data_IF_561330898773
#
_entry.id   IF_561330898773
#
_cell.length_a   1.000
_cell.length_b   1.000
_cell.length_c   1.000
_cell.angle_alpha   90.00
_cell.angle_beta   90.00
_cell.angle_gamma   90.00
#
_symmetry.space_group_name_H-M   'P 1'
#
loop_
_entity.id
_entity.type
_entity.pdbx_description
1 polymer ?
#
# COMPACT_ATOMS: atom_id res chain seq x y z
N UNK A 1 -3.00 42.68 13.52
CA UNK A 1 -2.27 42.60 11.94
C UNK A 1 -3.35 42.04 11.12
N UNK A 2 -3.74 42.41 10.32
CA UNK A 2 -4.78 42.54 9.29
C UNK A 2 -4.88 41.63 8.58
N UNK A 3 -5.82 40.49 7.76
CA UNK A 3 -5.64 39.81 6.68
C UNK A 3 -6.18 38.44 7.01
N UNK A 4 -7.25 37.77 6.65
CA UNK A 4 -8.24 37.90 5.19
C UNK A 4 -9.92 38.13 5.55
N UNK A 5 -10.39 38.94 4.88
CA UNK A 5 -11.87 38.64 4.93
C UNK A 5 -11.83 37.12 3.75
N UNK A 6 -12.31 36.10 4.33
CA UNK A 6 -12.27 35.38 3.08
C UNK A 6 -14.01 35.01 3.11
N UNK A 7 -14.33 34.92 1.66
CA UNK A 7 -15.90 34.79 1.71
C UNK A 7 -15.97 33.30 1.30
N UNK A 8 -16.89 32.42 2.00
CA UNK A 8 -17.01 31.29 2.57
C UNK A 8 -18.31 30.60 0.92
N UNK A 9 -17.85 29.90 0.76
CA UNK A 9 -18.47 29.09 -0.79
C UNK A 9 -19.04 27.70 -0.11
N UNK A 10 -20.50 27.92 -0.40
CA UNK A 10 -20.70 26.17 -0.09
C UNK A 10 -21.14 25.66 -1.43
N UNK A 11 -20.32 24.51 -1.58
CA UNK A 11 -20.42 23.67 -2.88
C UNK A 11 -21.11 22.54 -2.77
N UNK A 12 -22.25 22.21 -3.21
CA UNK A 12 -23.04 20.84 -3.04
C UNK A 12 -22.46 20.21 -3.94
N UNK A 13 -21.57 18.40 -3.24
CA UNK A 13 -21.63 17.61 -3.51
C UNK A 13 -22.48 16.76 -5.03
N UNK A 14 -21.48 16.50 -5.80
CA UNK A 14 -22.65 15.14 -6.25
C UNK A 14 -23.22 14.07 -5.68
N UNK A 15 -24.00 13.49 -6.41
CA UNK A 15 -24.46 12.52 -5.18
C UNK A 15 -23.80 11.36 -5.36
N UNK A 16 -22.42 10.74 -6.34
CA UNK A 16 -21.35 10.09 -5.89
C UNK A 16 -20.44 10.20 -5.13
N UNK A 17 -19.81 11.75 -5.47
CA UNK A 17 -18.80 12.23 -4.02
C UNK A 17 -18.91 12.45 -2.90
N UNK A 18 -20.62 12.64 -2.69
CA UNK A 18 -21.40 11.84 -1.01
C UNK A 18 -21.40 10.99 -0.92
N UNK A 19 -21.63 10.08 -1.98
CA UNK A 19 -21.71 8.41 -1.54
C UNK A 19 -19.99 7.89 -1.04
N UNK A 20 -19.27 8.79 -1.73
CA UNK A 20 -17.70 8.41 -1.44
C UNK A 20 -17.16 9.22 -0.02
N UNK A 21 -17.91 10.18 0.28
CA UNK A 21 -17.51 10.75 1.25
C UNK A 21 -18.14 9.67 3.00
N UNK A 22 -19.19 9.43 2.70
CA UNK A 22 -20.16 8.79 3.39
C UNK A 22 -19.09 7.44 3.89
N UNK A 23 -18.60 6.52 2.85
CA UNK A 23 -18.14 5.58 2.97
C UNK A 23 -16.40 6.00 3.67
N UNK A 24 -15.86 6.94 3.10
CA UNK A 24 -14.95 7.08 3.73
C UNK A 24 -14.88 7.27 5.00
N UNK A 25 -15.81 8.39 5.62
CA UNK A 25 -15.81 8.11 7.04
C UNK A 25 -15.95 6.85 7.50
N UNK A 26 -16.92 6.15 7.09
CA UNK A 26 -17.39 4.56 7.81
C UNK A 26 -15.90 3.88 7.66
N UNK A 27 -15.20 3.70 6.52
CA UNK A 27 -13.85 3.23 6.27
C UNK A 27 -12.92 4.14 7.82
N UNK A 28 -12.73 4.93 7.78
CA UNK A 28 -11.97 5.96 8.92
C UNK A 28 -12.04 5.21 10.46
N UNK A 29 -13.30 5.43 10.78
CA UNK A 29 -14.09 5.05 12.22
C UNK A 29 -13.67 3.41 12.38
N UNK A 30 -13.98 2.85 11.17
CA UNK A 30 -13.87 1.46 11.50
C UNK A 30 -12.11 1.30 11.70
N UNK A 31 -11.58 1.67 10.79
CA UNK A 31 -9.68 1.62 10.85
C UNK A 31 -9.07 1.84 12.53
N UNK A 32 -9.92 3.32 12.50
CA UNK A 32 -9.76 3.87 14.22
C UNK A 32 -10.20 2.75 15.80
N UNK A 33 -11.33 2.13 15.04
CA UNK A 33 -12.04 1.28 16.12
C UNK A 33 -10.83 -0.06 16.24
N UNK A 34 -10.42 -0.90 14.65
CA UNK A 34 -9.97 -1.51 14.57
C UNK A 34 -8.15 -1.21 15.30
N UNK A 35 -7.92 -0.34 15.21
CA UNK A 35 -6.27 0.07 15.93
C UNK A 35 -6.09 0.02 17.28
N UNK A 36 -7.80 0.80 17.83
CA UNK A 36 -7.89 0.83 19.60
C UNK A 36 -8.25 -0.63 19.97
N UNK A 37 -8.82 -1.48 19.13
CA UNK A 37 -9.33 -2.94 19.55
C UNK A 37 -7.39 -3.55 19.81
N UNK A 38 -6.89 -3.28 18.56
CA UNK A 38 -5.17 -3.76 18.67
C UNK A 38 -4.53 -3.84 19.68
N UNK A 39 -4.73 -2.41 20.17
CA UNK A 39 -3.93 -1.71 21.06
C UNK A 39 -4.29 -2.28 22.58
N UNK A 40 -5.64 -2.51 22.88
CA UNK A 40 -5.99 -2.83 23.78
C UNK A 40 -5.62 -4.56 24.48
N UNK A 41 -5.54 -5.31 23.05
CA UNK A 41 -4.72 -6.36 23.34
C UNK A 41 -3.57 -6.78 23.73
N UNK A 42 -2.73 -5.64 22.64
CA UNK A 42 -1.31 -5.51 22.94
C UNK A 42 -1.25 -5.17 24.50
N UNK A 43 -1.84 -4.08 25.21
CA UNK A 43 -1.72 -3.93 26.59
C UNK A 43 -2.25 -4.59 28.03
N UNK A 44 -2.79 -5.85 26.79
CA UNK A 44 -2.96 -7.10 27.89
C UNK A 44 -2.35 -8.16 28.20
N UNK A 45 -1.29 -8.08 26.59
CA UNK A 45 -0.69 -9.26 26.66
C UNK A 45 0.42 -9.08 26.60
N UNK A 46 1.59 -7.75 26.93
CA UNK A 46 2.29 -7.12 26.24
C UNK A 46 3.32 -7.85 28.12
N UNK A 47 4.37 -8.32 27.71
CA UNK A 47 5.41 -8.37 28.92
C UNK A 47 5.64 -7.43 29.59
N UNK A 48 5.57 -7.09 30.88
CA UNK A 48 6.75 -5.86 31.66
C UNK A 48 8.34 -6.71 31.75
N UNK A 49 8.72 -7.27 31.86
CA UNK A 49 10.05 -7.52 31.83
C UNK A 49 11.08 -7.95 30.04
N UNK A 50 12.31 -7.12 30.02
CA UNK A 50 12.80 -6.85 29.37
C UNK A 50 12.89 -8.45 28.36
N UNK A 51 12.42 -8.50 27.27
CA UNK A 51 12.74 -9.78 26.41
C UNK A 51 13.36 -9.39 25.44
N UNK A 52 14.80 -10.52 25.61
CA UNK A 52 16.08 -10.77 24.70
C UNK A 52 15.84 -11.51 23.34
N UNK A 53 14.42 -12.29 23.41
CA UNK A 53 14.22 -13.09 22.30
C UNK A 53 13.16 -13.19 22.02
N UNK A 54 12.29 -13.42 20.60
CA UNK A 54 10.89 -13.53 20.37
C UNK A 54 10.64 -14.74 19.36
N UNK A 55 9.29 -15.12 19.51
CA UNK A 55 8.98 -16.65 18.20
C UNK A 55 7.83 -15.53 17.69
N UNK A 56 7.98 -15.58 16.01
CA UNK A 56 6.76 -14.72 15.16
C UNK A 56 6.19 -15.85 14.51
N UNK A 57 5.13 -15.62 14.23
CA UNK A 57 4.25 -16.36 13.55
C UNK A 57 3.59 -15.60 12.43
N UNK A 58 3.67 -15.45 10.90
CA UNK A 58 2.99 -15.06 10.00
C UNK A 58 1.83 -15.78 9.67
N UNK A 59 1.15 -15.22 9.48
CA UNK A 59 -0.54 -15.54 8.93
C UNK A 59 -1.09 -14.07 8.23
N UNK A 60 -0.77 -14.79 6.72
CA UNK A 60 -1.05 -13.66 5.71
C UNK A 60 -1.97 -14.33 4.49
N UNK A 61 -3.00 -13.75 3.66
CA UNK A 61 -3.01 -13.99 2.65
C UNK A 61 -2.46 -14.59 1.89
N UNK A 62 -2.53 -15.89 1.01
CA UNK A 62 -1.64 -16.63 -0.26
C UNK A 62 -1.87 -15.42 -1.63
N UNK A 63 -0.91 -15.97 -2.62
CA UNK A 63 -1.23 -15.28 -3.84
C UNK A 63 -2.58 -15.72 -4.40
N UNK A 64 -3.40 -14.38 -5.11
CA UNK A 64 -4.67 -14.36 -5.29
C UNK A 64 -4.72 -14.08 -6.86
N UNK A 65 -5.72 -15.29 -7.65
CA UNK A 65 -5.63 -14.65 -8.91
C UNK A 65 -6.92 -15.22 -9.40
N UNK A 66 -7.73 -14.30 -9.64
CA UNK A 66 -9.35 -14.04 -9.74
C UNK A 66 -9.80 -13.46 -10.90
N UNK A 67 -11.12 -13.61 -12.05
CA UNK A 67 -11.85 -13.36 -12.67
C UNK A 67 -11.47 -12.10 -13.49
N UNK A 68 -11.45 -10.90 -11.74
CA UNK A 68 -11.51 -9.54 -11.80
C UNK A 68 -10.91 -9.26 -10.33
N UNK A 69 -9.35 -8.81 -10.97
CA UNK A 69 -8.47 -8.20 -9.49
C UNK A 69 -8.44 -7.09 -9.53
N UNK A 70 -9.05 -6.24 -8.13
CA UNK A 70 -8.35 -5.04 -8.19
C UNK A 70 -7.32 -4.70 -7.36
N UNK A 71 -7.37 -3.21 -6.81
CA UNK A 71 -6.28 -2.61 -6.05
C UNK A 71 -6.01 -3.56 -4.66
N UNK A 72 -6.63 -4.18 -3.91
CA UNK A 72 -6.65 -4.95 -3.13
C UNK A 72 -5.74 -6.36 -3.32
N UNK A 73 -5.92 -7.34 -4.05
CA UNK A 73 -5.69 -8.06 -5.11
C UNK A 73 -4.46 -7.71 -5.27
N UNK A 74 -3.90 -6.81 -5.84
CA UNK A 74 -2.65 -6.08 -6.25
C UNK A 74 -1.68 -5.76 -4.81
N UNK A 75 -2.30 -5.31 -3.77
CA UNK A 75 -1.47 -5.03 -2.43
C UNK A 75 -1.18 -6.81 -2.00
N UNK A 76 -2.08 -7.53 -2.14
CA UNK A 76 -2.24 -9.10 -1.39
C UNK A 76 -1.28 -9.49 -2.20
N UNK A 77 -0.64 -9.70 -3.73
CA UNK A 77 -0.20 -10.26 -4.81
C UNK A 77 1.30 -9.79 -4.48
N UNK A 78 1.68 -8.29 -3.85
CA UNK A 78 2.91 -7.15 -3.64
C UNK A 78 3.31 -7.92 -2.06
N UNK A 79 2.64 -8.51 -1.44
CA UNK A 79 2.91 -9.04 0.25
C UNK A 79 3.70 -10.35 -0.22
N UNK A 80 3.10 -11.09 -0.95
CA UNK A 80 3.22 -12.14 -1.44
C UNK A 80 5.09 -12.18 -2.58
N UNK A 81 4.90 -11.13 -3.21
CA UNK A 81 6.25 -10.71 -4.21
C UNK A 81 7.53 -10.32 -2.90
N UNK A 82 7.26 -10.23 -1.99
CA UNK A 82 8.11 -9.49 -0.80
C UNK A 82 8.64 -10.78 -0.24
N UNK A 83 7.58 -11.61 0.13
CA UNK A 83 7.82 -12.74 1.25
C UNK A 83 8.54 -13.51 0.41
N UNK A 84 8.15 -13.94 -1.00
CA UNK A 84 8.86 -14.83 -1.89
C UNK A 84 10.72 -14.51 -2.26
N UNK A 85 10.77 -12.81 -2.19
CA UNK A 85 12.16 -12.18 -2.36
C UNK A 85 12.64 -12.08 -0.72
N UNK A 86 12.26 -12.20 0.06
CA UNK A 86 12.63 -12.55 1.35
C UNK A 86 12.89 -14.19 1.64
N UNK A 87 12.07 -15.30 1.38
CA UNK A 87 12.48 -16.67 1.39
C UNK A 87 13.57 -17.17 0.46
N UNK A 88 13.40 -16.29 -1.23
CA UNK A 88 14.77 -17.02 -2.01
C UNK A 88 16.22 -16.28 -1.33
N UNK A 89 16.47 -14.91 -0.56
CA UNK A 89 17.25 -14.45 -0.47
C UNK A 89 18.01 -15.01 1.21
N UNK A 90 16.80 -15.47 1.65
CA UNK A 90 17.46 -16.38 2.96
C UNK A 90 17.66 -17.36 3.17
N UNK A 91 16.76 -18.36 2.35
CA UNK A 91 16.89 -19.75 2.27
C UNK A 91 18.14 -20.37 1.09
N UNK A 92 17.96 -19.41 0.15
CA UNK A 92 18.77 -19.86 -0.89
C UNK A 92 20.00 -19.81 -0.87
N UNK A 93 20.72 -18.18 -0.49
CA UNK A 93 21.36 -17.92 -0.42
C UNK A 93 22.17 -18.29 0.94
N UNK A 94 21.57 -18.01 2.09
CA UNK A 94 22.06 -18.26 3.30
C UNK A 94 22.80 -20.02 3.58
N UNK A 95 21.82 -20.79 2.40
CA UNK A 95 22.66 -22.34 2.42
C UNK A 95 23.34 -22.30 1.35
N UNK A 96 23.83 -21.41 0.56
CA UNK A 96 24.64 -21.53 -0.24
C UNK A 96 25.95 -21.17 0.19
N UNK A 97 25.97 -20.08 1.13
CA UNK A 97 26.82 -19.55 2.06
C UNK A 97 27.72 -20.61 3.15
N UNK A 98 26.74 -21.27 3.26
CA UNK A 98 27.04 -22.46 4.42
C UNK A 98 27.64 -23.75 3.50
N UNK A 99 27.22 -23.96 2.43
CA UNK A 99 27.65 -25.09 1.73
C UNK A 99 29.22 -24.45 1.64
N UNK A 100 29.28 -23.04 1.02
CA UNK A 100 30.67 -23.08 0.36
C UNK A 100 31.72 -22.67 1.51
N UNK A 101 31.28 -21.93 2.81
CA UNK A 101 31.77 -21.99 4.12
C UNK A 101 32.72 -23.39 4.42
N UNK A 102 31.67 -24.30 4.15
CA UNK A 102 32.15 -25.62 4.64
C UNK A 102 32.55 -26.62 4.13
N UNK A 103 33.04 -25.78 2.30
CA UNK A 103 33.76 -26.68 1.68
C UNK A 103 32.89 -28.24 0.52
N UNK A 104 31.81 -28.03 1.05
CA UNK A 104 30.80 -28.64 0.71
C UNK A 104 30.31 -28.61 -1.39
N UNK A 105 30.84 -30.07 -1.72
CA UNK A 105 30.40 -29.29 -3.24
C UNK A 105 29.58 -29.39 -3.71
N UNK A 106 28.87 -27.91 -4.29
CA UNK A 106 27.43 -27.77 -4.34
C UNK A 106 27.20 -27.33 -5.75
N UNK A 107 26.39 -27.73 -6.29
CA UNK A 107 25.89 -27.12 -7.98
C UNK A 107 25.09 -25.66 -7.52
N UNK A 108 25.05 -24.69 -7.68
CA UNK A 108 24.41 -23.46 -7.92
C UNK A 108 23.11 -23.67 -8.03
N UNK A 109 21.86 -23.37 -7.61
CA UNK A 109 20.71 -23.24 -7.91
C UNK A 109 20.35 -21.43 -8.50
N UNK A 110 19.88 -21.67 -9.80
CA UNK A 110 19.34 -20.46 -9.85
C UNK A 110 18.20 -20.14 -9.46
N UNK A 111 18.00 -19.16 -8.68
CA UNK A 111 16.95 -18.56 -8.02
C UNK A 111 15.95 -17.84 -9.03
N UNK A 112 14.60 -18.16 -8.82
CA UNK A 112 13.63 -17.36 -9.39
C UNK A 112 13.59 -15.63 -9.13
N UNK A 113 14.30 -14.72 -10.13
CA UNK A 113 14.45 -13.02 -9.36
C UNK A 113 13.03 -12.97 -9.86
N UNK A 114 12.35 -12.33 -8.49
CA UNK A 114 11.58 -11.29 -8.75
C UNK A 114 11.47 -9.58 -8.22
N UNK A 115 12.62 -9.27 -8.15
CA UNK A 115 13.61 -8.49 -7.60
C UNK A 115 12.87 -7.01 -8.81
N UNK A 116 13.09 -7.43 -9.82
CA UNK A 116 12.41 -6.25 -11.34
C UNK A 116 11.15 -5.92 -10.74
N UNK A 117 10.00 -7.18 -10.59
CA UNK A 117 8.46 -6.90 -10.13
C UNK A 117 8.34 -5.83 -8.74
N UNK A 118 9.08 -6.42 -7.43
CA UNK A 118 9.02 -5.66 -6.20
C UNK A 118 9.18 -4.41 -6.88
N UNK A 119 10.74 -3.23 -7.37
CA UNK A 119 11.21 -2.33 -7.86
C UNK A 119 10.12 -1.42 -8.80
N UNK A 120 9.62 -2.31 -9.83
CA UNK A 120 8.45 -1.64 -10.46
C UNK A 120 7.73 -1.25 -9.40
N UNK A 121 6.79 -2.02 -8.83
CA UNK A 121 5.60 -2.04 -7.55
C UNK A 121 5.98 -0.63 -6.89
N UNK A 122 6.90 -0.91 -5.93
CA UNK A 122 7.91 -0.04 -4.92
C UNK A 122 8.87 0.87 -4.41
N UNK A 123 9.24 1.12 -5.75
CA UNK A 123 10.42 1.83 -5.81
C UNK A 123 10.30 3.40 -5.56
N UNK A 124 10.61 3.86 -4.56
CA UNK A 124 10.18 5.50 -4.01
C UNK A 124 11.35 6.40 -4.50
N UNK A 125 12.04 6.35 -4.70
CA UNK A 125 13.75 7.08 -5.04
C UNK A 125 14.41 6.86 -5.94
N UNK A 126 14.16 5.91 -6.79
CA UNK A 126 14.81 6.03 -8.62
C UNK A 126 13.78 5.98 -9.63
N UNK A 127 14.06 6.58 -10.81
CA UNK A 127 13.45 6.71 -11.93
C UNK A 127 13.65 5.11 -12.80
N UNK A 128 12.43 4.61 -12.91
CA UNK A 128 10.91 5.49 -12.70
C UNK A 128 10.73 5.56 -11.08
N UNK A 129 10.01 5.64 -10.80
CA UNK A 129 8.94 5.89 -9.18
C UNK A 129 8.22 4.42 -9.96
N UNK A 130 7.61 3.69 -8.67
CA UNK A 130 7.15 3.03 -8.62
C UNK A 130 6.25 3.05 -8.81
N UNK A 131 4.79 1.88 -9.21
CA UNK A 131 3.22 1.99 -9.21
C UNK A 131 2.68 2.55 -8.24
N UNK A 132 2.91 2.24 -6.87
CA UNK A 132 2.34 2.70 -5.47
C UNK A 132 2.80 4.12 -5.21
N UNK A 133 3.74 4.42 -5.03
CA UNK A 133 4.18 5.63 -5.30
C UNK A 133 3.56 6.98 -6.55
N UNK A 134 3.38 6.15 -7.22
CA UNK A 134 2.90 6.96 -8.65
C UNK A 134 1.64 6.91 -8.49
N UNK A 135 0.97 5.75 -7.89
CA UNK A 135 -0.46 6.27 -7.50
C UNK A 135 -0.66 7.47 -6.48
N UNK A 136 0.01 6.65 -5.40
CA UNK A 136 -0.10 8.10 -4.25
C UNK A 136 0.09 9.98 -5.27
N UNK A 137 0.90 9.58 -5.83
CA UNK A 137 0.89 10.89 -6.74
C UNK A 137 -0.41 11.87 -7.35
N UNK A 138 -1.22 10.37 -8.41
CA UNK A 138 -2.01 10.47 -8.70
C UNK A 138 -3.78 10.63 -8.14
N UNK A 139 -3.67 10.12 -7.03
CA UNK A 139 -4.35 10.76 -6.10
C UNK A 139 -4.56 12.12 -5.41
N UNK A 140 -3.69 12.66 -5.66
CA UNK A 140 -3.28 14.11 -4.82
C UNK A 140 -3.43 14.96 -6.37
N UNK A 141 -3.91 14.76 -7.39
CA UNK A 141 -3.90 15.91 -8.16
C UNK A 141 -5.26 15.74 -8.43
N UNK A 142 -5.52 17.23 -9.41
CA UNK A 142 -7.08 17.14 -9.23
C UNK A 142 -7.78 16.79 -10.20
N UNK A 143 -8.84 15.96 -10.92
CA UNK A 143 -9.17 15.46 -12.54
C UNK A 143 -8.42 13.95 -12.69
N UNK A 144 -7.53 13.57 -11.94
CA UNK A 144 -7.26 12.40 -12.07
C UNK A 144 -8.06 11.17 -12.68
N UNK A 145 -7.89 10.21 -12.98
CA UNK A 145 -9.10 8.99 -13.69
C UNK A 145 -8.13 8.03 -13.42
N UNK A 146 -8.70 6.48 -12.97
CA UNK A 146 -8.21 5.69 -13.28
C UNK A 146 -7.46 4.95 -14.83
N UNK A 147 -8.20 6.23 -16.36
CA UNK A 147 -7.32 5.70 -17.54
C UNK A 147 -6.31 6.59 -17.45
N UNK A 148 -5.87 7.80 -16.61
CA UNK A 148 -4.70 8.42 -17.14
C UNK A 148 -3.62 8.33 -15.72
N UNK A 149 -4.34 7.45 -14.91
CA UNK A 149 -3.23 6.87 -13.98
C UNK A 149 -2.47 5.61 -15.02
N UNK A 150 -3.40 4.57 -15.73
CA UNK A 150 -2.96 3.53 -16.37
C UNK A 150 -1.85 3.78 -17.64
N UNK A 151 -2.30 5.16 -18.14
CA UNK A 151 -1.37 6.13 -19.12
C UNK A 151 0.09 6.30 -18.72
N UNK A 152 -0.11 6.94 -17.59
CA UNK A 152 1.47 7.44 -16.92
C UNK A 152 2.05 6.31 -16.22
N UNK A 153 1.57 5.25 -15.58
CA UNK A 153 2.17 4.22 -15.47
C UNK A 153 2.87 3.46 -16.47
N UNK A 154 2.12 3.27 -17.87
CA UNK A 154 2.84 3.33 -19.28
C UNK A 154 4.14 3.85 -19.50
N UNK A 155 3.83 4.68 -19.48
CA UNK A 155 4.60 5.82 -19.73
C UNK A 155 6.08 5.91 -19.16
N UNK A 156 6.23 6.08 -17.98
CA UNK A 156 6.71 6.22 -17.02
C UNK A 156 7.97 4.18 -16.63
N UNK A 157 6.76 3.44 -16.87
CA UNK A 157 7.46 1.96 -16.80
C UNK A 157 7.82 1.37 -18.31
N UNK A 158 8.57 1.92 -18.98
CA UNK A 158 9.22 1.55 -20.62
C UNK A 158 9.77 0.23 -20.36
N UNK A 159 11.02 0.57 -19.78
CA UNK A 159 11.80 -0.90 -19.40
C UNK A 159 10.71 -1.70 -18.95
N UNK A 160 10.38 -1.95 -17.55
CA UNK A 160 9.14 -3.22 -17.26
C UNK A 160 8.48 -3.80 -18.22
N UNK A 161 7.61 -2.90 -19.68
CA UNK A 161 7.15 -3.33 -20.48
C UNK A 161 7.96 -4.10 -21.27
N UNK A 162 9.52 -3.79 -21.26
CA UNK A 162 10.53 -4.47 -22.21
C UNK A 162 10.72 -5.65 -21.77
N UNK A 163 10.83 -5.86 -21.03
CA UNK A 163 11.16 -7.21 -20.03
C UNK A 163 9.89 -8.27 -19.58
N UNK A 164 9.21 -7.58 -19.56
CA UNK A 164 7.66 -7.93 -19.69
C UNK A 164 7.18 -8.68 -17.99
N UNK A 165 7.67 -7.41 -17.49
CA UNK A 165 7.31 -7.56 -15.94
C UNK A 165 5.34 -6.57 -15.41
N UNK A 166 5.35 -5.48 -16.91
CA UNK A 166 3.98 -5.47 -17.17
C UNK A 166 3.54 -5.23 -18.31
N UNK A 167 2.53 -5.45 -18.62
CA UNK A 167 1.89 -5.14 -19.67
C UNK A 167 0.90 -4.82 -20.36
N UNK A 168 -0.35 -4.59 -21.21
CA UNK A 168 -1.45 -4.11 -21.50
C UNK A 168 -2.52 -5.32 -21.00
N UNK A 169 -3.39 -4.91 -21.17
CA UNK A 169 -4.43 -5.75 -21.32
C UNK A 169 -4.73 -6.24 -22.37
N UNK A 170 -4.92 -7.38 -22.56
CA UNK A 170 -5.37 -8.05 -24.26
C UNK A 170 -6.62 -7.91 -24.86
N UNK A 171 -6.97 -7.72 -25.99
CA UNK A 171 -8.23 -7.37 -26.49
C UNK A 171 -9.58 -8.27 -26.44
N UNK A 172 -9.26 -9.44 -26.03
CA UNK A 172 -10.51 -10.14 -25.19
C UNK A 172 -10.66 -9.97 -23.96
N UNK A 173 -10.16 -9.04 -22.78
CA UNK A 173 -10.35 -9.00 -21.58
C UNK A 173 -11.53 -7.75 -21.81
N UNK A 174 -12.24 -7.42 -22.23
CA UNK A 174 -13.60 -6.64 -22.15
C UNK A 174 -13.45 -4.99 -21.71
N UNK A 175 -11.86 -5.03 -21.44
CA UNK A 175 -11.09 -3.43 -21.24
C UNK A 175 -10.68 -3.11 -22.34
N UNK A 176 -10.20 -1.50 -21.86
CA UNK A 176 -9.78 -0.60 -23.08
C UNK A 176 -8.04 -1.16 -22.64
N UNK A 177 -7.62 -0.65 -23.22
CA UNK A 177 -6.02 -0.64 -23.07
C UNK A 177 -5.64 0.63 -21.79
N UNK A 178 -6.16 1.27 -21.37
CA UNK A 178 -6.01 2.22 -20.35
C UNK A 178 -6.84 2.05 -19.16
N UNK A 179 -7.63 0.98 -19.26
CA UNK A 179 -8.68 0.72 -18.01
C UNK A 179 -8.14 -0.40 -17.06
N UNK A 180 -6.54 -1.22 -17.37
CA UNK A 180 -6.26 -2.35 -16.85
C UNK A 180 -5.12 -2.51 -17.21
N UNK A 181 -3.70 -3.25 -16.34
CA UNK A 181 -2.72 -3.87 -16.51
C UNK A 181 -2.75 -5.07 -16.35
N UNK A 182 -1.39 -5.76 -16.76
CA UNK A 182 -1.38 -7.19 -16.65
C UNK A 182 0.39 -6.54 -15.94
N UNK A 183 0.53 -7.58 -14.26
CA UNK A 183 1.98 -7.90 -13.95
C UNK A 183 2.42 -9.31 -14.16
N UNK A 184 3.62 -9.24 -14.44
CA UNK A 184 4.49 -10.83 -14.40
C UNK A 184 4.51 -11.04 -12.52
N UNK A 185 3.98 -11.58 -12.13
CA UNK A 185 4.02 -12.29 -10.43
C UNK A 185 5.33 -13.44 -10.89
N UNK A 186 5.60 -13.85 -9.74
CA UNK A 186 6.66 -14.72 -9.01
C UNK A 186 5.69 -16.05 -9.54
N UNK A 187 4.58 -15.87 -9.75
CA UNK A 187 3.62 -16.96 -9.31
C UNK A 187 2.79 -17.03 -10.75
N UNK A 188 3.06 -15.94 -11.59
CA UNK A 188 2.69 -15.67 -13.11
C UNK A 188 1.73 -14.23 -13.07
N UNK A 189 0.95 -14.47 -14.75
CA UNK A 189 0.58 -12.95 -14.82
C UNK A 189 -1.05 -13.07 -14.58
N UNK A 190 -1.00 -11.96 -14.08
CA UNK A 190 -2.24 -11.72 -13.15
C UNK A 190 -2.64 -10.33 -13.94
N UNK A 191 -3.71 -9.94 -14.59
CA UNK A 191 -4.52 -8.68 -14.88
C UNK A 191 -5.40 -8.08 -13.79
N UNK A 192 -5.20 -6.63 -13.72
CA UNK A 192 -5.84 -5.92 -13.13
C UNK A 192 -6.09 -4.69 -13.73
N UNK A 193 -7.95 -4.52 -13.03
CA UNK A 193 -8.53 -2.89 -13.62
C UNK A 193 -8.52 -2.18 -12.41
N UNK A 194 -8.08 -1.54 -13.40
CA UNK A 194 -7.51 -0.05 -12.23
C UNK A 194 -8.90 0.85 -12.01
N UNK A 195 -9.91 0.42 -12.25
CA UNK A 195 -10.97 1.01 -12.14
C UNK A 195 -11.20 1.08 -10.24
N UNK A 196 -11.55 2.49 -9.77
CA UNK A 196 -11.81 2.18 -8.61
C UNK A 196 -10.55 2.39 -7.46
N UNK A 197 -9.62 2.40 -8.36
CA UNK A 197 -7.49 2.18 -7.68
C UNK A 197 -7.70 3.27 -6.81
N UNK A 198 -7.94 4.96 -7.69
CA UNK A 198 -7.89 5.99 -7.46
C UNK A 198 -8.31 6.03 -5.60
N UNK A 199 -9.93 5.55 -5.63
CA UNK A 199 -10.98 5.82 -4.32
C UNK A 199 -10.16 4.73 -3.51
N UNK A 200 -9.65 3.48 -3.61
CA UNK A 200 -9.68 2.56 -2.65
C UNK A 200 -8.48 3.09 -2.02
N UNK A 201 -7.35 3.50 -2.75
CA UNK A 201 -5.79 4.49 -2.56
C UNK A 201 -5.66 5.79 -1.52
N UNK A 202 -7.50 6.16 -1.90
CA UNK A 202 -7.42 7.28 -1.15
C UNK A 202 -7.67 7.33 0.65
N UNK A 203 -7.21 7.80 1.47
CA UNK A 203 -7.36 7.36 3.06
C UNK A 203 -7.30 8.96 3.60
N UNK A 204 -7.67 10.04 2.78
CA UNK A 204 -7.89 11.70 2.94
C UNK A 204 -9.19 11.70 3.34
N UNK A 205 -9.81 12.25 4.72
CA UNK A 205 -11.39 12.26 4.76
C UNK A 205 -11.77 14.06 3.98
N UNK A 206 -12.47 14.36 4.30
CA UNK A 206 -12.82 15.86 4.00
C UNK A 206 -12.63 16.63 5.42
N UNK A 207 -12.39 17.52 5.52
CA UNK A 207 -11.46 18.97 6.85
C UNK A 207 -12.71 18.71 7.48
N UNK A 208 -14.08 18.93 6.94
CA UNK A 208 -15.44 18.98 7.33
C UNK A 208 -16.18 17.77 8.77
N UNK A 209 -15.35 16.54 7.28
CA UNK A 209 -15.84 15.40 8.58
C UNK A 209 -14.45 14.84 9.20
N UNK A 210 -13.31 15.37 9.73
CA UNK A 210 -12.75 15.39 10.52
C UNK A 210 -12.96 16.23 11.22
N UNK A 211 -13.44 17.38 11.30
CA UNK A 211 -14.20 18.09 12.36
C UNK A 211 -15.38 17.42 13.35
N UNK A 212 -16.00 16.74 12.24
CA UNK A 212 -17.72 16.33 12.75
C UNK A 212 -17.12 14.96 13.59
N UNK A 213 -15.60 14.16 13.41
CA UNK A 213 -15.32 13.69 14.66
C UNK A 213 -14.43 13.63 15.65
N UNK A 214 -14.31 15.03 15.69
CA UNK A 214 -13.19 15.68 16.85
C UNK A 214 -14.28 15.76 17.57
N UNK A 215 -15.35 16.71 17.14
CA UNK A 215 -16.87 16.94 17.95
C UNK A 215 -17.55 15.58 18.39
N UNK A 216 -17.24 14.37 18.01
CA UNK A 216 -18.14 13.45 18.76
C UNK A 216 -18.21 13.36 20.40
N UNK A 217 -19.94 13.74 20.53
CA UNK A 217 -20.21 14.21 22.15
C UNK A 217 -20.39 12.29 23.02
N UNK A 218 -20.29 11.52 21.98
CA UNK A 218 -20.05 9.84 22.95
C UNK A 218 -18.86 9.44 23.42
N UNK A 219 -18.67 9.24 24.38
CA UNK A 219 -17.20 9.17 25.20
C UNK A 219 -16.35 8.50 24.65
N UNK A 220 -17.11 6.68 24.16
CA UNK A 220 -16.65 5.78 24.12
C UNK A 220 -15.62 6.26 22.18
N UNK A 221 -16.79 7.00 21.62
CA UNK A 221 -16.00 7.31 20.33
C UNK A 221 -15.00 8.33 20.29
N UNK A 222 -15.13 9.21 21.01
CA UNK A 222 -13.57 10.23 21.54
C UNK A 222 -12.39 9.24 21.76
N UNK A 223 -12.71 8.41 23.03
CA UNK A 223 -11.49 7.84 23.26
C UNK A 223 -10.95 6.51 22.45
N UNK A 224 -11.59 6.07 21.91
CA UNK A 224 -11.46 4.99 20.56
C UNK A 224 -10.15 6.48 19.42
N UNK A 225 -11.05 7.62 19.21
CA UNK A 225 -10.24 8.47 18.17
C UNK A 225 -8.81 9.29 18.37
N UNK A 226 -8.88 9.50 20.14
CA UNK A 226 -7.70 9.65 20.79
C UNK A 226 -6.22 8.93 20.67
N UNK A 227 -7.12 7.62 21.43
CA UNK A 227 -6.04 6.53 21.80
C UNK A 227 -5.29 6.23 20.21
N UNK A 228 -6.16 6.31 19.08
CA UNK A 228 -5.73 5.68 17.95
C UNK A 228 -4.90 6.57 17.36
N UNK A 229 -4.90 8.34 17.44
CA UNK A 229 -4.40 8.90 16.50
C UNK A 229 -3.07 9.06 17.94
N UNK A 230 -3.03 8.62 19.22
CA UNK A 230 -1.58 8.65 19.80
C UNK A 230 -0.61 7.51 19.25
N UNK A 231 -1.69 6.53 19.02
CA UNK A 231 -0.80 5.02 19.04
C UNK A 231 0.15 5.62 17.18
N UNK A 232 -0.70 6.03 15.83
CA UNK A 232 -0.35 6.23 14.61
C UNK A 232 1.25 7.58 15.44
N UNK A 233 0.80 8.71 16.03
CA UNK A 233 1.86 9.45 16.47
C UNK A 233 3.10 8.96 16.65
N UNK A 234 3.17 7.70 17.44
CA UNK A 234 3.79 6.73 17.91
C UNK A 234 4.45 5.66 16.99
N UNK A 235 3.99 5.52 16.09
CA UNK A 235 4.49 4.80 14.57
C UNK A 235 4.72 5.43 13.54
N UNK A 236 5.43 6.66 13.83
CA UNK A 236 5.22 7.62 12.76
C UNK A 236 6.75 7.61 12.69
N UNK A 237 7.72 7.21 11.38
CA UNK A 237 8.96 7.46 11.67
C UNK A 237 10.03 8.50 12.56
N UNK A 238 10.53 8.35 13.21
CA UNK A 238 11.29 10.08 13.88
C UNK A 238 12.08 10.41 13.02
N UNK A 239 11.79 11.38 12.36
CA UNK A 239 12.83 12.29 11.33
C UNK A 239 13.65 12.71 11.87
N UNK A 240 15.09 11.64 11.90
CA UNK A 240 17.02 12.08 11.78
C UNK A 240 16.92 13.18 11.20
N UNK A 241 16.86 13.76 12.95
CA UNK A 241 17.79 15.59 12.13
C UNK A 241 18.93 15.34 11.21
N UNK A 242 19.65 15.76 10.43
CA UNK A 242 20.62 15.86 9.21
C UNK A 242 21.37 16.35 10.53
N UNK A 243 22.29 15.95 11.04
CA UNK A 243 23.34 16.20 11.44
C UNK A 243 24.06 17.64 10.13
N UNK A 244 24.03 18.78 10.37
CA UNK A 244 24.81 19.56 9.87
C UNK A 244 26.16 19.63 10.04
N UNK A 245 27.43 19.16 8.85
CA UNK A 245 28.52 19.13 8.35
C UNK A 245 28.98 20.35 7.89
#
# INVERSE_FOLDING_TARGET
MTSMSGSIYKIPLKEQEASYSRDALSKALYGKLFEWLVCRINESLITKTETRSFIGVLDIFGFEHFKTNSFEQLCINFANERLQAHFNSNVFRQEQDIYMREAIAWTPIDEPDNEATIRMLSNRQGQPVGLFPLLDEQCRLPKCTHKTFVEKLFHEHKEAVHDGALAKVGRGSGLAANEGFVVRHYAGEVGYVADGFLQKNNNSLHADLELVLKCASQPFVKQVLDEAAAAEAAAAPKKKRKAEA
#
